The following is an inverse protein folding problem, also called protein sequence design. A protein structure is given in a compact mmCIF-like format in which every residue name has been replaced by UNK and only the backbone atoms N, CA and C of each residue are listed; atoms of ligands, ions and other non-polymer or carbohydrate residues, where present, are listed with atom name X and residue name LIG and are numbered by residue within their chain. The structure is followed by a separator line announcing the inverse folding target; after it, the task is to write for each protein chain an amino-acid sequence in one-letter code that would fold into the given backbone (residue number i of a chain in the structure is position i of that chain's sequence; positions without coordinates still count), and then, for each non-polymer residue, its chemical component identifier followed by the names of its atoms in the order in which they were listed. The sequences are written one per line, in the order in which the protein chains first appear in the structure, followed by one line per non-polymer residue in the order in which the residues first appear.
data_IF_368917005011
#
_entry.id   IF_368917005011
#
_cell.length_a   1.000
_cell.length_b   1.000
_cell.length_c   1.000
_cell.angle_alpha   90.00
_cell.angle_beta   90.00
_cell.angle_gamma   90.00
#
_symmetry.space_group_name_H-M   'P 1'
#
loop_
_entity.id
_entity.type
_entity.pdbx_description
1 polymer ?
#
# COMPACT_ATOMS: atom_id res chain seq x y z
N UNK A 1 4.49 9.99 -7.34
CA UNK A 1 3.80 11.46 -7.72
C UNK A 1 3.02 11.79 -6.36
N UNK A 2 3.04 13.28 -6.41
CA UNK A 2 2.71 13.88 -4.87
C UNK A 2 1.44 14.09 -4.95
N UNK A 3 1.12 14.77 -3.88
CA UNK A 3 -0.50 15.05 -3.72
C UNK A 3 -0.87 16.46 -4.84
N UNK A 4 -2.02 17.28 -4.74
CA UNK A 4 -1.64 18.80 -5.52
C UNK A 4 -0.98 19.83 -4.65
N UNK A 5 -0.56 19.43 -3.86
CA UNK A 5 0.25 20.52 -2.54
C UNK A 5 1.71 20.04 -2.74
N UNK A 6 2.01 18.72 -3.26
CA UNK A 6 3.36 18.82 -3.41
C UNK A 6 3.76 17.67 -2.45
N UNK A 7 2.80 17.13 -1.45
CA UNK A 7 3.24 16.61 0.10
C UNK A 7 3.48 14.80 -0.87
N UNK A 8 4.12 14.06 0.11
CA UNK A 8 4.19 12.86 -0.24
C UNK A 8 2.87 11.98 -0.10
N UNK A 9 2.62 10.88 -0.92
CA UNK A 9 1.53 10.08 -0.89
C UNK A 9 2.17 8.78 -0.60
N UNK A 10 1.81 8.18 0.06
CA UNK A 10 2.12 7.00 1.12
C UNK A 10 0.86 5.58 0.45
N UNK A 11 1.51 4.62 0.08
CA UNK A 11 0.32 3.92 -0.12
C UNK A 11 0.50 2.58 0.65
N UNK A 12 0.02 1.83 2.00
CA UNK A 12 0.37 1.10 2.68
C UNK A 12 -0.90 0.34 3.21
N UNK A 13 -0.40 -0.97 3.13
CA UNK A 13 -0.78 -2.44 3.31
C UNK A 13 -0.90 -2.27 4.62
N UNK A 14 -1.97 -3.23 4.89
CA UNK A 14 -2.34 -3.34 6.68
C UNK A 14 -1.50 -5.35 7.33
N UNK A 15 -2.24 -6.16 6.33
CA UNK A 15 -2.12 -7.71 6.45
C UNK A 15 -0.09 -8.03 6.47
N UNK A 16 0.42 -7.92 7.62
CA UNK A 16 1.78 -8.45 7.44
C UNK A 16 2.71 -6.86 7.28
N UNK A 17 1.84 -5.60 7.25
CA UNK A 17 2.71 -4.85 7.41
C UNK A 17 2.49 -3.86 8.52
N UNK A 18 1.18 -3.36 8.58
CA UNK A 18 1.21 -2.31 9.83
C UNK A 18 -0.09 -3.09 10.58
N UNK A 19 -0.17 -4.92 10.93
CA UNK A 19 -0.51 -5.40 11.65
C UNK A 19 0.37 -6.77 11.47
N UNK A 20 0.76 -7.49 12.66
CA UNK A 20 1.78 -8.53 12.39
C UNK A 20 1.77 -9.47 13.17
N UNK A 21 2.18 -10.46 12.77
CA UNK A 21 2.27 -11.62 13.91
C UNK A 21 1.04 -12.57 13.73
N UNK A 22 -0.55 -12.38 12.80
CA UNK A 22 -1.32 -13.14 12.60
C UNK A 22 -1.66 -13.61 11.29
N UNK A 23 -2.42 -14.15 11.27
CA UNK A 23 -3.04 -14.42 9.70
C UNK A 23 -4.33 -13.57 9.69
N UNK A 24 -4.91 -13.09 8.42
CA UNK A 24 -6.35 -12.69 8.17
C UNK A 24 -7.20 -13.63 8.39
N UNK A 25 -7.96 -13.30 8.82
CA UNK A 25 -8.66 -11.82 8.94
C UNK A 25 -8.08 -11.27 10.61
N UNK A 26 -7.46 -11.88 11.09
CA UNK A 26 -7.01 -11.74 12.82
C UNK A 26 -6.30 -10.33 12.60
N UNK A 27 -6.44 -9.46 13.84
CA UNK A 27 -5.63 -8.24 13.76
C UNK A 27 -4.49 -8.82 14.98
N UNK A 28 -3.28 -8.17 14.89
CA UNK A 28 -2.09 -8.55 15.25
C UNK A 28 -1.49 -7.55 15.65
N UNK A 29 -0.40 -7.90 16.47
CA UNK A 29 0.82 -6.76 16.90
C UNK A 29 0.78 -5.42 16.00
N UNK A 30 0.96 -4.47 16.29
CA UNK A 30 0.81 -2.90 15.69
C UNK A 30 2.88 -3.13 15.19
N UNK A 31 2.60 -2.92 13.74
CA UNK A 31 4.25 -2.54 13.60
C UNK A 31 4.50 -0.67 14.03
N UNK A 32 5.30 -0.85 15.24
CA UNK A 32 4.89 0.04 15.76
C UNK A 32 6.07 1.28 15.14
N UNK A 33 7.70 0.72 14.59
CA UNK A 33 8.35 1.79 14.03
C UNK A 33 7.75 2.44 12.48
N UNK A 34 6.70 1.74 11.79
CA UNK A 34 5.68 1.91 10.99
C UNK A 34 4.80 2.65 11.00
N UNK A 35 4.06 2.84 12.23
CA UNK A 35 2.99 3.37 13.02
C UNK A 35 3.69 4.77 13.01
N UNK A 36 4.99 4.91 13.67
CA UNK A 36 5.68 6.09 14.36
C UNK A 36 5.91 7.17 12.65
N UNK A 37 7.13 6.06 11.72
CA UNK A 37 7.12 7.36 10.64
C UNK A 37 6.43 7.33 10.42
N UNK A 38 4.65 6.94 10.11
CA UNK A 38 3.92 7.22 8.98
C UNK A 38 3.24 8.20 9.98
N UNK A 39 3.33 8.46 11.08
CA UNK A 39 2.57 9.80 12.05
C UNK A 39 3.64 10.75 12.04
N UNK A 40 4.59 10.41 12.18
CA UNK A 40 5.69 11.38 11.93
C UNK A 40 5.61 12.06 10.28
N UNK A 41 5.38 11.61 9.71
CA UNK A 41 5.40 12.04 8.08
C UNK A 41 4.45 12.93 7.91
N UNK A 42 3.05 12.35 8.36
CA UNK A 42 1.67 13.33 8.67
C UNK A 42 2.36 14.46 9.19
N UNK A 43 2.67 14.63 10.65
CA UNK A 43 2.52 16.22 11.14
C UNK A 43 3.32 16.85 10.55
N UNK A 44 5.16 16.38 10.53
CA UNK A 44 6.00 16.72 10.17
C UNK A 44 6.14 17.72 8.97
N UNK A 45 5.78 16.98 7.74
CA UNK A 45 5.84 16.73 6.37
C UNK A 45 4.62 17.04 5.58
N UNK A 46 3.61 16.70 5.85
CA UNK A 46 2.59 16.73 5.46
C UNK A 46 1.83 15.99 4.99
N UNK A 47 2.27 14.72 5.07
CA UNK A 47 2.15 13.00 4.12
C UNK A 47 1.02 12.85 4.05
N UNK A 48 0.43 12.37 2.72
CA UNK A 48 -0.94 11.68 2.39
C UNK A 48 -0.74 10.71 3.01
N UNK A 49 -1.64 9.71 3.53
CA UNK A 49 -1.71 8.34 4.15
C UNK A 49 -2.64 7.70 3.77
N UNK A 50 -2.66 6.39 2.31
CA UNK A 50 -3.98 5.55 1.96
C UNK A 50 -3.59 4.29 2.33
N UNK A 51 -4.84 3.59 3.21
CA UNK A 51 -4.90 2.47 3.00
C UNK A 51 -5.05 1.75 1.79
N UNK A 52 -3.78 0.57 1.87
CA UNK A 52 -4.18 -0.26 0.48
C UNK A 52 -4.09 -1.54 0.43
N UNK A 53 -5.57 -2.11 0.72
CA UNK A 53 -5.13 -3.32 1.48
C UNK A 53 -6.62 -4.44 0.90
N UNK A 54 -6.30 -5.06 0.56
CA UNK A 54 -7.41 -6.30 0.19
C UNK A 54 -8.59 -6.69 1.59
N UNK A 55 -9.10 -5.86 1.98
CA UNK A 55 -9.53 -6.64 3.39
C UNK A 55 -10.83 -5.52 2.94
N UNK A 56 -12.33 -5.89 3.10
CA UNK A 56 -13.27 -5.39 2.76
C UNK A 56 -14.12 -5.38 3.84
N UNK A 57 -15.51 -4.77 4.18
CA UNK A 57 -16.76 -4.76 4.74
C UNK A 57 -16.10 -4.47 6.89
N UNK A 58 -16.82 -5.71 7.16
CA UNK A 58 -15.91 -5.44 8.37
C UNK A 58 -14.85 -5.94 8.79
N UNK A 59 -13.98 -6.48 8.10
CA UNK A 59 -12.67 -6.75 7.76
C UNK A 59 -11.99 -5.02 7.85
N UNK A 60 -12.33 -5.04 6.53
CA UNK A 60 -11.94 -3.57 6.72
C UNK A 60 -11.68 -2.26 7.67
N UNK A 61 -13.48 -2.72 8.57
CA UNK A 61 -13.83 -1.45 9.53
C UNK A 61 -12.64 -1.52 10.77
N UNK A 62 -12.13 -3.34 10.90
CA UNK A 62 -11.62 -3.47 11.81
C UNK A 62 -9.91 -2.86 11.57
N UNK A 63 -9.55 -2.94 10.47
CA UNK A 63 -8.68 -2.35 10.27
C UNK A 63 -8.29 -0.90 10.36
N UNK A 64 -9.00 -0.41 9.65
CA UNK A 64 -9.35 1.17 9.89
C UNK A 64 -9.39 1.30 11.10
N UNK A 65 -9.83 1.14 12.21
CA UNK A 65 -10.15 1.39 13.94
C UNK A 65 -9.33 1.02 14.61
N UNK A 66 -8.38 -0.02 14.11
CA UNK A 66 -7.08 -0.19 15.03
C UNK A 66 -5.86 0.65 14.44
N UNK A 67 -5.75 1.08 13.06
CA UNK A 67 -4.87 2.20 13.15
C UNK A 67 -5.29 3.67 13.73
N UNK A 68 -6.74 4.06 13.47
CA UNK A 68 -7.10 5.00 14.00
C UNK A 68 -7.12 5.22 15.62
N UNK A 69 -7.37 3.75 16.34
CA UNK A 69 -6.92 4.40 17.68
C UNK A 69 -5.49 4.44 18.11
N UNK A 70 -4.81 4.01 17.06
CA UNK A 70 -3.05 3.90 17.45
C UNK A 70 -2.70 5.45 16.92
N UNK A 71 -3.50 6.23 16.45
CA UNK A 71 -2.80 7.84 15.78
C UNK A 71 -2.70 7.92 15.04
N UNK A 72 -2.96 6.87 13.51
CA UNK A 72 -2.61 6.87 12.68
C UNK A 72 -4.43 7.11 11.81
N UNK A 73 -4.62 8.34 10.76
CA UNK A 73 -5.97 8.20 10.19
C UNK A 73 -4.92 8.35 8.71
N UNK A 74 -6.15 7.89 8.06
CA UNK A 74 -5.63 7.48 6.72
C UNK A 74 -7.15 8.78 5.94
N UNK A 75 -5.88 9.40 4.96
CA UNK A 75 -6.78 10.19 4.05
C UNK A 75 -7.46 9.87 2.96
N UNK A 76 -7.41 8.69 2.69
CA UNK A 76 -8.56 7.94 1.91
C UNK A 76 -7.98 6.16 2.29
N UNK A 77 -8.93 5.21 1.49
CA UNK A 77 -9.13 3.83 1.96
C UNK A 77 -9.23 3.42 0.38
N UNK A 78 -8.68 2.49 -0.02
CA UNK A 78 -8.58 1.72 -1.22
C UNK A 78 -9.14 2.58 -2.78
N UNK A 79 -8.60 3.69 -2.54
CA UNK A 79 -8.89 4.88 -3.69
C UNK A 79 -8.12 5.89 -3.54
N UNK A 80 -7.76 6.45 -4.96
CA UNK A 80 -6.40 7.72 -4.52
C UNK A 80 -6.94 8.88 -4.00
N UNK A 81 -6.51 9.78 -3.81
CA UNK A 81 -6.82 10.70 -2.83
C UNK A 81 -8.25 11.92 -3.68
N UNK A 82 -9.03 12.34 -3.28
CA UNK A 82 -10.31 12.52 -4.08
C UNK A 82 -9.74 14.10 -4.43
N UNK A 83 -8.31 14.40 -4.47
CA UNK A 83 -8.44 15.83 -5.25
C UNK A 83 -7.80 15.48 -6.95
N UNK A 84 -7.03 14.35 -7.05
CA UNK A 84 -6.84 13.88 -7.64
C UNK A 84 -7.58 13.02 -8.70
N UNK A 85 -8.57 12.56 -7.97
CA UNK A 85 -9.81 11.61 -8.77
C UNK A 85 -10.27 12.90 -9.48
N UNK A 86 -10.97 13.82 -8.75
CA UNK A 86 -11.37 15.08 -9.45
C UNK A 86 -10.23 15.31 -10.68
N UNK A 87 -9.41 15.51 -10.18
CA UNK A 87 -8.28 16.55 -11.23
C UNK A 87 -8.04 15.30 -12.78
N UNK A 88 -7.82 14.51 -12.25
CA UNK A 88 -7.64 13.46 -13.35
C UNK A 88 -9.55 12.30 -14.25
N UNK A 89 -10.16 12.87 -13.59
CA UNK A 89 -11.41 12.72 -14.52
C UNK A 89 -12.02 11.17 -14.07
N UNK A 90 -11.00 10.11 -12.91
CA UNK A 90 -11.40 8.88 -12.69
C UNK A 90 -10.92 8.50 -11.41
N UNK A 91 -10.71 7.26 -10.81
CA UNK A 91 -9.94 6.88 -10.25
C UNK A 91 -9.77 5.49 -10.65
N UNK A 92 -8.41 5.64 -10.98
CA UNK A 92 -7.31 4.41 -11.36
C UNK A 92 -7.43 3.60 -10.60
N UNK A 93 -7.47 1.99 -11.38
CA UNK A 93 -7.27 1.32 -10.48
C UNK A 93 -5.78 0.45 -9.74
N UNK A 94 -4.51 1.49 -9.99
CA UNK A 94 -3.22 1.42 -9.01
C UNK A 94 -3.73 2.84 -8.76
N UNK A 95 -3.41 2.88 -7.33
CA UNK A 95 -3.18 4.24 -6.19
C UNK A 95 -2.41 5.18 -7.13
N UNK A 96 -2.21 5.77 -7.01
CA UNK A 96 -0.90 7.05 -7.54
C UNK A 96 -0.74 7.56 -5.80
N UNK A 97 0.65 7.08 -5.82
CA UNK A 97 1.48 7.34 -4.50
C UNK A 97 2.96 7.06 -4.74
N UNK A 98 3.68 8.21 -3.88
CA UNK A 98 5.25 8.14 -3.95
C UNK A 98 5.83 7.16 -3.67
N UNK A 99 5.15 6.28 -2.46
CA UNK A 99 5.83 5.27 -1.87
C UNK A 99 4.81 3.70 -2.07
N UNK A 100 5.17 2.17 -1.88
CA UNK A 100 3.96 1.79 -2.04
C UNK A 100 4.77 1.19 -0.43
N UNK A 101 4.28 0.63 0.40
CA UNK A 101 4.58 -0.31 1.42
C UNK A 101 3.84 -1.10 1.63
N UNK A 102 3.87 -2.49 1.22
CA UNK A 102 4.10 -3.66 1.63
C UNK A 102 4.65 -5.09 1.87
N UNK A 103 4.50 -5.56 2.36
CA UNK A 103 4.79 -6.84 2.80
C UNK A 103 5.42 -7.86 1.82
N UNK A 104 5.06 -8.14 0.51
CA UNK A 104 4.73 -8.85 -0.47
C UNK A 104 5.55 -7.82 -1.74
N UNK A 105 6.18 -6.61 -1.95
CA UNK A 105 7.19 -6.31 -2.67
C UNK A 105 8.51 -6.61 -2.46
N UNK A 106 8.60 -7.34 -3.99
CA UNK A 106 9.95 -7.61 -4.44
C UNK A 106 10.89 -6.19 -3.86
N UNK A 107 12.18 -6.60 -3.58
CA UNK A 107 12.88 -5.31 -3.38
C UNK A 107 13.80 -5.09 -4.24
N UNK A 108 13.65 -3.54 -5.30
CA UNK A 108 13.86 -3.11 -6.10
C UNK A 108 13.97 -1.75 -5.46
N UNK A 109 14.87 -0.99 -6.19
CA UNK A 109 15.88 -1.26 -7.65
C UNK A 109 16.86 -2.24 -6.94
N UNK A 110 17.11 -2.69 -6.16
CA UNK A 110 18.39 -3.80 -5.36
C UNK A 110 18.42 -4.97 -6.15
N UNK A 111 17.20 -5.47 -7.22
CA UNK A 111 17.22 -6.19 -7.88
C UNK A 111 17.94 -6.24 -9.15
N UNK A 112 18.69 -6.58 -9.87
CA UNK A 112 19.29 -6.69 -11.01
C UNK A 112 18.75 -7.42 -11.58
N UNK A 113 17.58 -6.55 -13.12
CA UNK A 113 16.66 -7.43 -13.65
C UNK A 113 17.69 -8.33 -14.65
N UNK A 114 18.76 -7.89 -14.77
CA UNK A 114 19.62 -8.96 -15.91
C UNK A 114 20.09 -10.28 -14.93
N UNK A 115 19.86 -10.67 -13.92
CA UNK A 115 20.31 -11.66 -13.27
C UNK A 115 19.06 -12.27 -12.73
N UNK A 116 17.59 -11.83 -12.73
CA UNK A 116 17.13 -12.50 -12.56
C UNK A 116 16.59 -13.20 -13.45
N UNK A 117 15.92 -14.55 -12.84
CA UNK A 117 15.72 -15.79 -13.89
C UNK A 117 14.18 -16.11 -13.20
N UNK A 118 13.34 -16.37 -14.02
CA UNK A 118 11.93 -17.17 -13.65
C UNK A 118 12.18 -18.60 -13.19
N UNK A 119 11.40 -19.34 -12.85
CA UNK A 119 11.39 -20.47 -13.00
C UNK A 119 11.83 -21.40 -14.53
N UNK A 120 12.21 -22.82 -14.46
CA UNK A 120 12.18 -23.34 -15.67
C UNK A 120 10.69 -23.49 -16.18
N UNK A 121 9.60 -24.56 -15.18
CA UNK A 121 8.88 -24.52 -15.31
C UNK A 121 7.95 -23.32 -15.70
N UNK A 122 7.82 -21.96 -15.33
CA UNK A 122 7.20 -20.74 -15.68
C UNK A 122 7.45 -20.56 -17.01
N UNK A 123 9.10 -20.73 -17.20
CA UNK A 123 8.97 -20.39 -18.59
C UNK A 123 8.76 -21.42 -19.57
N UNK A 124 7.90 -22.65 -18.90
CA UNK A 124 8.21 -23.26 -20.16
C UNK A 124 6.07 -23.56 -20.45
N UNK A 125 5.68 -22.66 -19.38
CA UNK A 125 4.60 -22.46 -19.80
C UNK A 125 3.81 -21.21 -19.92
N UNK A 126 4.93 -20.38 -20.43
CA UNK A 126 4.20 -18.96 -21.10
C UNK A 126 4.15 -18.86 -22.40
N UNK A 127 4.51 -20.01 -23.29
CA UNK A 127 4.46 -19.73 -24.64
C UNK A 127 3.54 -19.03 -25.24
N UNK A 128 2.01 -19.71 -25.22
CA UNK A 128 1.07 -18.65 -25.93
C UNK A 128 0.11 -18.13 -25.33
N UNK A 129 -0.14 -17.76 -24.53
CA UNK A 129 -0.96 -17.27 -24.19
C UNK A 129 -0.45 -15.80 -23.95
N UNK A 130 -1.25 -14.67 -24.09
CA UNK A 130 -1.62 -13.42 -24.38
C UNK A 130 -2.64 -12.65 -24.36
N UNK A 131 -2.86 -13.29 -23.91
CA UNK A 131 -4.47 -12.05 -23.91
C UNK A 131 -4.54 -11.10 -23.70
N UNK A 132 -3.56 -10.43 -23.36
CA UNK A 132 -3.33 -8.75 -23.13
C UNK A 132 -2.40 -8.35 -24.04
#
# INVERSE_FOLDING_TARGET
MADMAGNKIYAVDFDGTLSLGVPFPEVGEPNEPLFEMLIKEKEENGARIILYTCRTKADLKAAVAFCNSRGLHFDAVNENLPELIAAYGGDTRKINADFYIDDKNLAFPTVDIKLWKPDEEAEKGTGENESY
#
